data_IF_443862485045
#
_entry.id   IF_443862485045
#
_cell.length_a   1.000
_cell.length_b   1.000
_cell.length_c   1.000
_cell.angle_alpha   90.00
_cell.angle_beta   90.00
_cell.angle_gamma   90.00
#
_symmetry.space_group_name_H-M   'P 1'
#
loop_
_entity.id
_entity.type
_entity.pdbx_description
1 polymer ?
#
# COMPACT_ATOMS: atom_id res chain seq x y z
N UNK A 1 -24.60 -18.62 -10.05
CA UNK A 1 -24.10 -17.55 -9.23
C UNK A 1 -22.59 -17.67 -9.89
N UNK A 2 -22.17 -16.29 -10.60
CA UNK A 2 -20.50 -16.12 -10.28
C UNK A 2 -19.71 -16.21 -9.05
N UNK A 3 -19.05 -16.25 -8.81
CA UNK A 3 -18.19 -15.73 -7.39
C UNK A 3 -18.41 -16.24 -6.16
N UNK A 4 -18.72 -17.96 -6.53
CA UNK A 4 -19.76 -18.78 -5.48
C UNK A 4 -19.12 -18.95 -3.90
N UNK A 5 -17.54 -18.83 -4.15
CA UNK A 5 -16.44 -19.67 -3.04
C UNK A 5 -16.11 -17.72 -2.37
N UNK A 6 -16.15 -16.86 -3.24
CA UNK A 6 -16.14 -15.60 -2.38
C UNK A 6 -17.65 -15.45 -1.80
N UNK A 7 -18.92 -15.61 -1.98
CA UNK A 7 -20.00 -15.59 -1.17
C UNK A 7 -19.95 -16.65 -0.08
N UNK A 8 -19.50 -17.73 -0.53
CA UNK A 8 -19.48 -18.81 0.55
C UNK A 8 -18.93 -18.48 1.99
N UNK A 9 -17.55 -17.59 0.89
CA UNK A 9 -16.75 -17.06 2.37
C UNK A 9 -17.09 -16.13 2.98
N UNK A 10 -17.39 -14.90 2.77
CA UNK A 10 -18.07 -14.17 3.06
C UNK A 10 -19.53 -14.24 4.41
N UNK A 11 -19.91 -15.08 3.64
CA UNK A 11 -21.17 -15.92 4.88
C UNK A 11 -20.65 -16.68 5.95
N UNK A 12 -19.21 -17.37 5.38
CA UNK A 12 -18.35 -18.42 6.53
C UNK A 12 -18.04 -17.04 7.62
N UNK A 13 -17.29 -16.06 7.09
CA UNK A 13 -16.84 -15.15 8.13
C UNK A 13 -17.98 -14.67 9.04
N UNK A 14 -19.25 -14.32 8.23
CA UNK A 14 -20.05 -13.75 8.96
C UNK A 14 -20.58 -14.13 10.20
N UNK A 15 -20.71 -15.64 9.69
CA UNK A 15 -21.18 -16.45 10.73
C UNK A 15 -20.33 -17.09 11.67
N UNK A 16 -19.27 -16.43 12.08
CA UNK A 16 -18.20 -16.79 12.66
C UNK A 16 -18.07 -16.27 14.33
N UNK A 17 -18.03 -17.33 15.36
CA UNK A 17 -18.15 -17.30 16.63
C UNK A 17 -17.06 -16.40 16.91
N UNK A 18 -17.00 -15.38 18.16
CA UNK A 18 -16.10 -15.09 19.00
C UNK A 18 -14.28 -15.72 18.84
N UNK A 19 -14.79 -17.20 19.37
CA UNK A 19 -13.53 -17.86 19.60
C UNK A 19 -12.96 -18.40 18.42
N UNK A 20 -13.25 -18.44 16.98
CA UNK A 20 -12.66 -18.28 15.99
C UNK A 20 -12.35 -16.96 15.14
N UNK A 21 -12.60 -16.09 15.42
CA UNK A 21 -12.28 -14.38 15.15
C UNK A 21 -10.79 -14.55 16.29
N UNK A 22 -11.07 -14.91 17.76
CA UNK A 22 -9.92 -14.47 18.36
C UNK A 22 -8.57 -15.51 17.87
N UNK A 23 -8.64 -16.78 17.54
CA UNK A 23 -7.77 -17.99 16.94
C UNK A 23 -7.25 -16.85 15.87
N UNK A 24 -7.93 -16.79 14.72
CA UNK A 24 -7.82 -15.90 13.49
C UNK A 24 -6.63 -14.58 13.92
N UNK A 25 -7.16 -13.59 15.14
CA UNK A 25 -6.66 -12.52 15.57
C UNK A 25 -5.04 -13.51 16.19
N UNK A 26 -4.88 -13.89 16.84
CA UNK A 26 -3.57 -14.39 17.35
C UNK A 26 -2.28 -14.66 16.18
N UNK A 27 -2.87 -15.08 15.01
CA UNK A 27 -2.25 -15.22 14.06
C UNK A 27 -1.04 -13.87 13.76
N UNK A 28 -1.73 -12.82 13.93
CA UNK A 28 -1.22 -11.76 13.67
C UNK A 28 -0.65 -11.15 15.03
N UNK A 29 -1.36 -11.12 16.10
CA UNK A 29 -1.35 -10.70 17.57
C UNK A 29 -1.10 -11.68 18.63
N UNK A 30 -0.56 -12.60 19.24
CA UNK A 30 -0.14 -14.18 19.64
C UNK A 30 -0.80 -13.69 21.34
N UNK A 31 -0.34 -12.39 21.63
CA UNK A 31 -0.96 -11.83 22.81
C UNK A 31 -2.26 -11.12 23.40
N UNK A 32 -3.17 -11.87 22.23
CA UNK A 32 -4.71 -11.35 22.27
C UNK A 32 -5.54 -12.00 23.33
N UNK A 33 -5.35 -11.48 24.35
CA UNK A 33 -6.59 -11.45 25.32
C UNK A 33 -8.47 -11.53 24.72
N UNK A 34 -9.34 -12.61 24.79
CA UNK A 34 -10.62 -12.25 25.29
C UNK A 34 -11.05 -11.24 25.80
N UNK A 35 -11.14 -10.65 26.70
CA UNK A 35 -11.60 -9.50 27.88
C UNK A 35 -10.89 -8.52 27.39
N UNK A 36 -10.10 -8.46 25.94
CA UNK A 36 -9.39 -7.17 25.54
C UNK A 36 -10.30 -6.56 23.89
N UNK A 37 -10.99 -7.52 23.73
CA UNK A 37 -11.60 -7.42 22.20
C UNK A 37 -13.28 -7.67 22.73
N UNK A 38 -13.46 -6.37 21.92
CA UNK A 38 -15.43 -6.60 21.48
C UNK A 38 -15.54 -5.97 20.12
N UNK A 39 -16.73 -7.21 19.81
CA UNK A 39 -17.22 -7.09 17.99
C UNK A 39 -17.89 -5.07 18.45
N UNK A 40 -17.45 -4.64 17.09
CA UNK A 40 -17.69 -3.31 16.58
C UNK A 40 -18.49 -3.75 15.65
N UNK A 41 -19.93 -2.70 15.18
CA UNK A 41 -20.05 -2.38 14.16
C UNK A 41 -19.36 -2.02 13.09
N UNK A 42 -18.63 -2.93 12.01
CA UNK A 42 -17.88 -2.26 10.94
C UNK A 42 -18.59 -0.71 10.40
N UNK A 43 -18.23 -0.05 9.78
CA UNK A 43 -19.23 1.03 8.68
C UNK A 43 -19.20 0.24 7.07
N UNK A 44 -19.91 0.37 6.53
CA UNK A 44 -19.92 0.43 5.32
C UNK A 44 -18.63 1.20 4.50
N UNK A 45 -18.06 -0.22 4.53
CA UNK A 45 -17.01 0.10 2.86
C UNK A 45 -17.95 -0.17 1.40
N UNK A 46 -17.51 0.82 0.55
CA UNK A 46 -17.85 0.68 -0.93
C UNK A 46 -16.60 0.64 -1.12
N UNK A 47 -16.74 -0.74 -2.42
CA UNK A 47 -15.77 -0.91 -3.26
C UNK A 47 -15.84 -1.19 -4.51
N UNK A 48 -15.01 -0.73 -5.27
CA UNK A 48 -14.94 -0.04 -6.68
C UNK A 48 -14.92 -1.67 -7.49
N UNK A 49 -15.62 -1.77 -8.12
CA UNK A 49 -15.96 -2.70 -9.31
C UNK A 49 -15.76 -1.97 -10.47
N UNK A 50 -14.47 -2.60 -11.34
CA UNK A 50 -14.62 -2.40 -12.63
C UNK A 50 -15.13 -3.10 -13.32
N UNK A 51 -16.08 -2.33 -14.37
CA UNK A 51 -16.56 -3.56 -15.49
C UNK A 51 -16.03 -4.19 -16.94
N UNK A 52 -14.51 -3.66 -16.95
CA UNK A 52 -13.76 -4.18 -17.67
C UNK A 52 -12.76 -5.55 -17.95
N UNK A 53 -12.84 -6.15 -16.29
CA UNK A 53 -12.31 -6.94 -15.63
C UNK A 53 -13.28 -8.22 -14.96
N UNK A 54 -14.30 -8.55 -15.72
CA UNK A 54 -15.32 -9.60 -15.49
C UNK A 54 -16.28 -9.08 -14.42
N UNK A 55 -15.63 -8.29 -12.86
CA UNK A 55 -16.33 -8.06 -11.79
C UNK A 55 -15.26 -8.34 -11.05
N UNK A 56 -13.81 -8.51 -11.10
CA UNK A 56 -12.95 -8.47 -10.25
C UNK A 56 -13.21 -7.17 -8.99
N UNK A 57 -13.05 -7.73 -8.42
CA UNK A 57 -13.06 -6.68 -6.87
C UNK A 57 -11.28 -6.12 -6.80
N UNK A 58 -11.27 -4.63 -7.44
CA UNK A 58 -10.04 -4.20 -6.82
C UNK A 58 -9.75 -3.96 -5.50
N UNK A 59 -8.54 -4.03 -5.38
CA UNK A 59 -8.07 -4.01 -3.57
C UNK A 59 -6.36 -2.90 -4.08
N UNK A 60 -6.96 -1.33 -3.93
CA UNK A 60 -5.78 -0.76 -4.37
C UNK A 60 -6.23 1.06 -3.69
N UNK A 61 -5.41 1.71 -4.28
CA UNK A 61 -5.42 3.14 -4.39
C UNK A 61 -5.17 3.38 -5.78
N UNK A 62 -6.28 4.35 -6.70
CA UNK A 62 -5.71 4.42 -8.23
C UNK A 62 -5.89 6.06 -8.03
N UNK A 63 -4.71 6.99 -8.98
CA UNK A 63 -4.89 7.67 -9.29
C UNK A 63 -5.36 8.04 -10.29
N UNK A 64 -6.05 9.26 -10.28
CA UNK A 64 -6.66 9.92 -11.47
C UNK A 64 -6.18 11.49 -12.15
N UNK A 65 -6.34 11.67 -13.25
CA UNK A 65 -6.13 13.33 -13.25
C UNK A 65 -7.23 13.59 -14.10
N UNK A 66 -7.50 14.97 -13.91
CA UNK A 66 -8.68 15.55 -14.98
C UNK A 66 -7.35 15.56 -16.81
N UNK A 67 -8.23 15.97 -17.76
CA UNK A 67 -7.57 15.95 -18.80
C UNK A 67 -6.83 16.92 -18.65
N UNK A 68 -7.02 18.30 -18.17
CA UNK A 68 -6.31 19.74 -18.06
C UNK A 68 -5.13 19.32 -16.82
N UNK A 69 -5.10 18.01 -16.14
CA UNK A 69 -3.88 17.90 -14.97
C UNK A 69 -3.97 19.31 -13.80
N UNK A 70 -5.32 19.60 -13.80
CA UNK A 70 -5.47 20.73 -12.75
C UNK A 70 -5.79 20.35 -11.52
N UNK A 71 -6.18 18.94 -11.35
CA UNK A 71 -6.95 17.74 -10.33
C UNK A 71 -6.28 16.39 -10.55
N UNK A 72 -6.03 16.07 -9.34
CA UNK A 72 -5.69 15.11 -9.09
C UNK A 72 -6.60 14.35 -8.09
N UNK A 73 -7.18 12.84 -8.13
CA UNK A 73 -7.93 12.47 -7.16
C UNK A 73 -7.56 11.13 -6.81
N UNK A 74 -7.84 10.17 -5.78
CA UNK A 74 -7.13 8.81 -5.53
C UNK A 74 -8.45 8.44 -5.18
N UNK A 75 -8.91 6.87 -5.69
CA UNK A 75 -9.93 6.47 -6.01
C UNK A 75 -9.54 4.78 -5.04
N UNK A 76 -9.93 4.71 -4.36
CA UNK A 76 -10.09 3.45 -3.65
C UNK A 76 -9.70 3.44 -2.74
N UNK A 77 -8.80 1.95 -1.51
CA UNK A 77 -8.65 2.54 -0.06
C UNK A 77 -7.84 3.78 0.27
N UNK A 78 -8.10 3.90 1.44
CA UNK A 78 -6.89 5.21 1.33
C UNK A 78 -5.12 4.53 1.80
N UNK A 79 -3.90 4.95 1.22
CA UNK A 79 -2.79 4.59 0.78
C UNK A 79 -2.39 4.21 2.30
N UNK A 80 -1.52 3.22 2.52
CA UNK A 80 -1.09 2.64 3.78
C UNK A 80 0.58 3.30 3.46
N UNK A 81 1.39 3.34 4.80
CA UNK A 81 2.44 4.27 4.57
C UNK A 81 3.27 3.41 3.18
N UNK A 82 3.05 2.16 2.96
CA UNK A 82 3.65 1.51 2.06
C UNK A 82 3.76 1.51 0.94
N UNK A 83 2.74 2.37 0.31
CA UNK A 83 2.08 2.68 -0.87
C UNK A 83 2.29 4.02 -1.03
N UNK A 84 2.06 5.08 -0.18
CA UNK A 84 1.87 6.30 -0.12
C UNK A 84 2.98 7.06 -0.93
N UNK A 85 4.55 6.72 -0.85
CA UNK A 85 5.49 7.34 -1.45
C UNK A 85 5.48 7.45 -3.11
N UNK A 86 4.70 5.99 -3.16
CA UNK A 86 4.45 5.45 -4.86
C UNK A 86 3.49 5.85 -5.57
N UNK A 87 2.60 6.41 -5.01
CA UNK A 87 1.59 7.39 -5.12
C UNK A 87 1.95 8.75 -5.58
N UNK A 88 2.71 9.24 -4.35
CA UNK A 88 3.17 10.95 -4.44
C UNK A 88 3.85 11.06 -5.69
N UNK A 89 4.53 9.89 -6.04
CA UNK A 89 5.58 9.67 -7.13
C UNK A 89 4.36 10.17 -8.30
N UNK A 90 3.80 9.12 -8.51
CA UNK A 90 2.85 9.00 -9.61
C UNK A 90 1.76 10.37 -10.13
N UNK A 91 1.56 10.72 -8.60
CA UNK A 91 1.40 12.60 -9.19
C UNK A 91 1.82 13.28 -9.41
N UNK A 92 3.14 13.39 -8.93
CA UNK A 92 4.22 14.43 -9.29
C UNK A 92 3.81 13.53 -10.89
N UNK A 93 4.31 12.43 -11.29
CA UNK A 93 4.66 12.38 -12.76
C UNK A 93 3.99 12.14 -13.89
N UNK A 94 2.41 12.09 -13.35
CA UNK A 94 1.09 12.75 -13.87
C UNK A 94 0.82 13.84 -14.12
N UNK A 95 0.85 14.81 -13.10
CA UNK A 95 0.05 16.00 -13.19
C UNK A 95 0.62 17.06 -12.81
N UNK A 96 2.13 16.62 -12.23
CA UNK A 96 3.41 18.11 -12.10
C UNK A 96 4.74 17.30 -13.03
N UNK A 97 4.81 17.25 -14.32
CA UNK A 97 5.46 16.47 -14.95
C UNK A 97 6.69 17.76 -15.16
N UNK A 98 6.48 18.87 -15.14
CA UNK A 98 7.08 19.89 -15.48
C UNK A 98 8.32 20.44 -14.33
N UNK A 99 7.62 20.23 -13.34
CA UNK A 99 8.42 20.04 -11.76
C UNK A 99 9.77 19.28 -11.92
N UNK A 100 9.69 18.08 -12.45
CA UNK A 100 10.96 16.90 -12.58
C UNK A 100 11.72 17.10 -14.02
N UNK A 101 11.44 18.53 -14.77
CA UNK A 101 12.02 18.84 -16.04
C UNK A 101 12.67 19.84 -15.82
N UNK A 102 12.78 20.33 -14.82
CA UNK A 102 14.38 21.63 -14.52
C UNK A 102 15.41 20.17 -13.55
N UNK A 103 16.84 21.24 -13.98
CA UNK A 103 17.90 20.72 -12.58
C UNK A 103 17.04 21.13 -11.54
N UNK A 104 17.31 21.39 -11.07
CA UNK A 104 16.67 22.28 -9.73
C UNK A 104 15.75 20.98 -9.03
N UNK A 105 14.51 20.66 -9.57
CA UNK A 105 13.67 19.51 -9.17
C UNK A 105 13.88 18.42 -9.13
N UNK A 106 14.87 18.53 -10.49
CA UNK A 106 15.36 16.54 -10.25
C UNK A 106 16.73 16.49 -8.85
N UNK A 107 17.71 18.06 -8.75
CA UNK A 107 18.62 17.89 -7.92
C UNK A 107 17.45 17.65 -6.24
N UNK A 108 16.54 18.02 -6.22
CA UNK A 108 15.92 18.34 -5.26
C UNK A 108 14.61 16.70 -4.53
N UNK A 109 14.33 16.28 -5.77
CA UNK A 109 13.95 14.82 -5.81
C UNK A 109 15.33 13.83 -5.35
N UNK A 110 16.60 13.58 -6.24
CA UNK A 110 17.74 13.00 -5.67
C UNK A 110 17.89 13.50 -4.17
N UNK A 111 17.34 14.48 -3.27
CA UNK A 111 17.61 14.83 -2.02
C UNK A 111 16.72 13.77 -1.11
N UNK A 112 15.65 13.88 -1.52
CA UNK A 112 14.67 13.10 -0.91
C UNK A 112 14.52 11.61 -0.83
N UNK A 113 15.07 11.21 -2.83
CA UNK A 113 15.15 9.74 -2.99
C UNK A 113 16.33 9.46 -3.55
N UNK A 114 17.36 9.58 -2.90
CA UNK A 114 18.74 9.32 -3.59
C UNK A 114 19.14 8.15 -5.48
N UNK A 115 17.99 7.20 -4.96
CA UNK A 115 18.01 6.07 -5.92
C UNK A 115 16.94 7.04 -6.81
N UNK A 116 16.01 7.92 -7.04
CA UNK A 116 14.69 8.03 -7.95
C UNK A 116 15.16 7.94 -9.36
N UNK A 117 16.12 8.50 -9.89
CA UNK A 117 16.86 7.74 -11.59
C UNK A 117 17.44 6.12 -11.68
N UNK A 118 17.70 5.68 -10.36
CA UNK A 118 18.03 4.39 -10.70
C UNK A 118 17.49 2.96 -10.67
N UNK A 119 17.22 2.27 -11.55
CA UNK A 119 16.46 0.75 -11.25
C UNK A 119 17.16 -0.12 -10.66
N UNK A 120 16.69 -0.35 -9.40
CA UNK A 120 17.19 -1.21 -8.70
C UNK A 120 17.14 -2.78 -8.97
N UNK A 121 16.36 -2.85 -9.46
CA UNK A 121 15.99 -4.12 -10.04
C UNK A 121 17.34 -4.73 -10.99
N UNK A 122 18.05 -4.01 -11.93
CA UNK A 122 19.29 -4.14 -12.45
C UNK A 122 20.14 -5.26 -11.63
N UNK A 123 20.99 -6.17 -12.11
CA UNK A 123 21.95 -6.63 -11.45
C UNK A 123 22.81 -5.81 -11.45
N UNK A 124 23.45 -5.48 -12.14
CA UNK A 124 24.64 -3.65 -11.76
C UNK A 124 24.50 -3.08 -10.75
N UNK A 125 22.99 -3.12 -10.22
CA UNK A 125 22.79 -1.88 -9.15
C UNK A 125 22.54 -2.23 -7.73
N UNK A 126 22.86 -3.91 -7.84
CA UNK A 126 22.91 -4.61 -6.46
C UNK A 126 23.15 -3.82 -5.14
N UNK A 127 25.03 -3.62 -5.41
CA UNK A 127 25.38 -2.72 -4.92
C UNK A 127 24.74 -1.38 -3.85
N UNK A 128 24.35 -0.79 -5.02
CA UNK A 128 23.25 0.75 -4.51
C UNK A 128 21.96 -0.26 -3.50
N UNK A 129 21.73 -1.13 -4.05
CA UNK A 129 20.60 -1.58 -3.27
C UNK A 129 21.13 -1.89 -1.90
N UNK A 130 21.84 -2.84 -1.81
CA UNK A 130 22.26 -3.15 -0.21
C UNK A 130 22.90 -2.00 0.32
N UNK A 131 23.44 -1.06 -0.37
CA UNK A 131 23.92 -0.06 0.15
C UNK A 131 22.95 0.94 1.10
N UNK A 132 21.99 1.02 0.43
CA UNK A 132 20.16 2.21 0.52
C UNK A 132 19.89 1.38 1.44
N UNK A 133 19.16 0.24 1.36
CA UNK A 133 18.35 -1.17 2.72
C UNK A 133 19.81 -0.91 3.81
N UNK A 134 20.53 -1.43 3.88
CA UNK A 134 21.74 -1.23 5.21
C UNK A 134 21.28 0.79 5.62
N UNK A 135 21.45 1.67 4.94
CA UNK A 135 21.32 2.83 5.67
C UNK A 135 19.81 3.28 6.15
N UNK A 136 18.76 2.28 5.23
CA UNK A 136 17.27 2.41 5.87
C UNK A 136 17.00 1.80 7.10
N UNK A 137 17.94 1.05 7.32
CA UNK A 137 18.02 0.09 8.45
C UNK A 137 18.47 0.55 9.37
N UNK A 138 19.39 0.90 9.37
CA UNK A 138 19.96 1.96 10.26
C UNK A 138 19.08 3.05 10.93
N UNK A 139 18.88 3.96 10.29
CA UNK A 139 18.18 5.05 10.35
C UNK A 139 16.56 4.64 11.09
N UNK A 140 15.80 3.77 10.76
CA UNK A 140 15.00 2.98 11.49
C UNK A 140 15.16 2.24 12.50
N UNK A 141 16.13 2.12 12.47
CA UNK A 141 16.32 1.18 14.02
C UNK A 141 15.71 -0.42 13.99
N UNK A 142 16.12 -0.45 12.30
CA UNK A 142 15.39 -2.23 12.29
C UNK A 142 16.21 -3.51 12.55
N UNK A 143 17.60 -2.72 12.74
CA UNK A 143 18.53 -3.82 13.71
C UNK A 143 18.27 -4.35 14.41
N UNK A 144 17.27 -5.27 15.02
CA UNK A 144 18.22 -6.47 16.13
C UNK A 144 19.37 -6.55 16.40
N UNK A 145 19.50 -5.86 17.72
CA UNK A 145 20.89 -5.90 18.32
C UNK A 145 20.70 -7.72 17.91
N UNK A 146 22.19 -8.22 17.50
CA UNK A 146 22.57 -9.69 16.88
C UNK A 146 22.26 -10.66 18.37
N UNK A 147 21.54 -11.23 18.18
CA UNK A 147 21.45 -12.15 19.29
C UNK A 147 22.55 -13.63 18.88
#
# INVERSE_FOLDING_TARGET
VRNRSLVQYLVTQGLQSMEKRMTALREFYPGARVEHWRLVQAGIRVQTIKRQDRGVVYFGTEVFSSSDRSIAALLGASPGASVSVNIALEVIKSCLPHLLSSADGRASMKQMIPTHEEDLQQPGNAALFEKTSREAEERLRLSSPSV
#
